data_IF_362206155415
#
_entry.id   IF_362206155415
#
_cell.length_a   1.000
_cell.length_b   1.000
_cell.length_c   1.000
_cell.angle_alpha   90.00
_cell.angle_beta   90.00
_cell.angle_gamma   90.00
#
_symmetry.space_group_name_H-M   'P 1'
#
loop_
_entity.id
_entity.type
_entity.pdbx_description
1 polymer ?
#
# COMPACT_ATOMS: atom_id res chain seq x y z
N UNK A 1 -21.84 -5.89 -57.75
CA UNK A 1 -20.81 -6.77 -57.67
C UNK A 1 -20.35 -6.08 -56.85
N UNK A 2 -19.47 -6.88 -55.65
CA UNK A 2 -19.94 -8.06 -54.94
C UNK A 2 -19.02 -7.72 -53.61
N UNK A 3 -20.23 -8.29 -52.61
CA UNK A 3 -19.95 -8.18 -50.70
C UNK A 3 -18.63 -8.74 -50.60
N UNK A 4 -17.73 -8.26 -49.24
CA UNK A 4 -16.63 -8.77 -49.12
C UNK A 4 -16.80 -7.96 -47.17
N UNK A 5 -17.81 -8.76 -46.67
CA UNK A 5 -17.73 -8.48 -45.21
C UNK A 5 -16.76 -9.12 -44.50
N UNK A 6 -15.72 -8.43 -43.80
CA UNK A 6 -14.45 -9.20 -42.74
C UNK A 6 -15.57 -9.13 -41.17
N UNK A 7 -16.13 -9.84 -41.02
CA UNK A 7 -16.27 -9.65 -39.47
C UNK A 7 -15.25 -10.66 -38.88
N UNK A 8 -14.55 -10.01 -37.62
CA UNK A 8 -13.64 -10.48 -36.86
C UNK A 8 -14.62 -10.41 -35.46
N UNK A 9 -14.77 -11.30 -34.83
CA UNK A 9 -14.92 -11.56 -33.83
C UNK A 9 -15.03 -10.72 -32.50
N UNK A 10 -16.70 -10.75 -32.12
CA UNK A 10 -16.40 -10.77 -30.54
C UNK A 10 -15.81 -11.47 -29.44
N UNK A 11 -14.70 -11.05 -29.16
CA UNK A 11 -14.06 -10.82 -27.27
C UNK A 11 -14.74 -10.01 -26.62
N UNK A 12 -15.99 -10.67 -26.24
CA UNK A 12 -16.43 -10.25 -24.73
C UNK A 12 -15.86 -10.91 -23.67
N UNK A 13 -14.75 -10.04 -22.78
CA UNK A 13 -13.60 -10.66 -21.91
C UNK A 13 -14.08 -9.94 -20.89
N UNK A 14 -15.01 -10.20 -20.32
CA UNK A 14 -14.98 -10.49 -18.76
C UNK A 14 -14.79 -9.33 -17.64
N UNK A 15 -15.71 -8.33 -17.18
CA UNK A 15 -16.00 -7.81 -16.08
C UNK A 15 -16.61 -9.02 -15.31
N UNK A 16 -15.76 -9.45 -14.54
CA UNK A 16 -15.68 -10.42 -13.44
C UNK A 16 -14.21 -11.19 -12.88
N UNK A 17 -13.91 -10.34 -11.82
CA UNK A 17 -13.41 -11.50 -11.16
C UNK A 17 -12.57 -10.62 -9.95
N UNK A 18 -14.04 -10.41 -8.92
CA UNK A 18 -13.21 -10.47 -7.38
C UNK A 18 -14.74 -10.39 -7.44
N UNK A 19 -15.82 -11.73 -7.76
CA UNK A 19 -16.59 -12.36 -6.78
C UNK A 19 -15.92 -13.08 -6.14
N UNK A 20 -16.64 -12.62 -4.35
CA UNK A 20 -16.37 -12.85 -3.52
C UNK A 20 -15.27 -14.32 -3.53
N UNK A 21 -14.52 -14.83 -3.29
CA UNK A 21 -13.53 -15.52 -3.13
C UNK A 21 -13.64 -15.85 -1.92
N UNK A 22 -14.64 -16.85 -1.70
CA UNK A 22 -15.05 -17.84 -0.14
C UNK A 22 -13.65 -17.69 0.71
N UNK A 23 -13.06 -16.73 1.39
CA UNK A 23 -11.93 -16.78 1.72
C UNK A 23 -12.15 -18.04 3.05
N UNK A 24 -13.19 -18.35 3.48
CA UNK A 24 -13.62 -19.59 4.34
C UNK A 24 -13.05 -21.18 3.51
N UNK A 25 -12.79 -21.05 2.10
CA UNK A 25 -12.49 -22.07 1.19
C UNK A 25 -10.68 -22.18 1.34
N UNK A 26 -10.08 -21.21 1.28
CA UNK A 26 -9.02 -21.06 1.69
C UNK A 26 -8.62 -21.97 2.71
N UNK A 27 -8.57 -21.79 4.02
CA UNK A 27 -8.51 -22.86 4.90
C UNK A 27 -8.86 -24.22 4.66
N UNK A 28 -9.92 -24.32 4.27
CA UNK A 28 -10.40 -25.91 4.23
C UNK A 28 -9.50 -26.80 2.82
N UNK A 29 -8.52 -25.97 2.00
CA UNK A 29 -7.87 -26.51 1.23
C UNK A 29 -6.34 -27.05 2.03
N UNK A 30 -6.12 -26.29 3.01
CA UNK A 30 -4.78 -26.59 3.72
C UNK A 30 -5.67 -27.19 5.09
N UNK A 31 -5.84 -28.79 4.39
CA UNK A 31 -5.49 -30.02 5.53
C UNK A 31 -4.64 -30.14 6.02
N UNK A 32 -4.34 -29.78 6.78
CA UNK A 32 -3.18 -30.65 7.98
C UNK A 32 -3.48 -30.41 9.48
N UNK A 33 -4.12 -31.00 10.08
CA UNK A 33 -4.48 -31.75 10.96
C UNK A 33 -3.04 -31.04 12.26
N UNK A 34 -4.03 -30.17 13.00
CA UNK A 34 -3.17 -29.65 14.13
C UNK A 34 -2.55 -28.90 14.12
N UNK A 35 -1.81 -28.21 13.29
CA UNK A 35 -0.70 -26.84 13.16
C UNK A 35 -1.46 -25.81 12.58
N UNK A 36 -1.14 -24.77 13.49
CA UNK A 36 -1.54 -23.61 13.53
C UNK A 36 -0.57 -22.96 12.15
N UNK A 37 -1.69 -22.21 11.02
CA UNK A 37 -1.01 -21.80 9.81
C UNK A 37 -0.18 -21.11 10.75
N UNK A 38 1.13 -20.82 9.47
CA UNK A 38 2.40 -19.64 10.34
C UNK A 38 2.18 -19.22 8.83
N UNK A 39 2.04 -18.06 8.96
CA UNK A 39 2.25 -16.89 8.35
C UNK A 39 2.69 -14.95 8.18
N UNK A 40 3.18 -14.59 7.49
CA UNK A 40 3.85 -13.10 7.70
C UNK A 40 2.94 -12.08 7.13
N UNK A 41 3.09 -10.99 7.87
CA UNK A 41 2.47 -9.75 7.43
C UNK A 41 3.41 -8.70 6.33
N UNK A 42 3.08 -8.14 5.45
CA UNK A 42 4.31 -7.29 4.51
C UNK A 42 3.39 -6.12 4.41
N UNK A 43 3.69 -5.11 4.76
CA UNK A 43 2.66 -3.47 4.49
C UNK A 43 3.95 -2.55 3.15
N UNK A 44 3.17 -2.83 2.24
CA UNK A 44 3.97 -2.08 1.14
C UNK A 44 4.18 -0.41 1.32
N UNK A 45 5.29 -0.07 0.81
CA UNK A 45 5.48 1.51 1.01
C UNK A 45 5.34 2.49 0.14
N UNK A 46 6.19 3.43 0.17
CA UNK A 46 5.45 4.48 -0.86
C UNK A 46 5.80 4.17 -2.66
N UNK A 47 5.12 4.15 -3.57
CA UNK A 47 5.11 3.70 -4.72
C UNK A 47 3.84 3.02 -4.84
N UNK A 48 3.21 2.13 -4.49
CA UNK A 48 2.30 1.23 -4.32
C UNK A 48 0.89 2.19 -3.99
N UNK A 49 0.95 3.09 -4.12
CA UNK A 49 -0.48 3.96 -3.84
C UNK A 49 -1.29 4.20 -5.57
N UNK A 50 -2.32 4.36 -5.33
CA UNK A 50 -3.66 4.30 -6.76
C UNK A 50 -4.70 4.85 -6.42
N UNK A 51 -5.22 5.36 -7.40
CA UNK A 51 -6.67 5.92 -6.94
C UNK A 51 -7.90 4.65 -7.04
N UNK A 52 -8.62 4.91 -5.71
CA UNK A 52 -9.58 4.28 -5.66
C UNK A 52 -9.18 3.30 -4.56
N UNK A 53 -7.46 3.69 -3.86
CA UNK A 53 -7.29 2.54 -2.94
C UNK A 53 -8.26 2.77 -1.49
N UNK A 54 -8.34 1.58 -0.90
CA UNK A 54 -9.17 1.18 0.43
C UNK A 54 -10.80 1.98 0.02
N UNK A 55 -10.81 2.09 -1.00
CA UNK A 55 -12.94 2.02 -1.22
C UNK A 55 -13.65 0.71 -1.21
N UNK A 56 -12.96 -0.42 -1.32
CA UNK A 56 -14.03 -1.00 -1.41
C UNK A 56 -13.98 -2.10 0.15
N UNK A 57 -12.78 -2.05 0.83
CA UNK A 57 -12.82 -1.92 1.88
C UNK A 57 -13.22 -1.34 3.08
N UNK A 58 -13.42 0.16 2.63
CA UNK A 58 -14.53 0.31 3.46
C UNK A 58 -15.30 0.89 2.85
N UNK A 59 -16.40 0.70 2.09
CA UNK A 59 -17.41 -0.30 2.02
C UNK A 59 -17.71 -1.30 2.38
N UNK A 60 -17.41 -2.25 2.38
CA UNK A 60 -17.55 -3.80 2.92
C UNK A 60 -17.31 -3.60 4.18
N UNK A 61 -16.19 -2.93 4.67
CA UNK A 61 -16.22 -3.40 6.71
C UNK A 61 -16.36 -1.91 7.57
N UNK A 62 -17.34 -2.03 8.14
CA UNK A 62 -17.71 -0.65 9.26
C UNK A 62 -16.29 -0.21 9.64
N UNK A 63 -15.49 -0.96 10.13
CA UNK A 63 -14.31 -0.69 11.26
C UNK A 63 -13.62 -0.05 10.41
N UNK A 64 -13.09 -0.83 9.23
CA UNK A 64 -12.30 -0.04 8.24
C UNK A 64 -12.97 1.34 7.63
N UNK A 65 -14.17 1.50 7.34
CA UNK A 65 -14.51 2.40 6.96
C UNK A 65 -14.55 3.93 8.36
N UNK A 66 -14.59 3.39 9.69
CA UNK A 66 -14.13 4.03 10.86
C UNK A 66 -12.90 4.60 11.10
N UNK A 67 -11.84 3.73 10.45
CA UNK A 67 -10.35 4.37 10.46
C UNK A 67 -9.93 5.74 9.31
N UNK A 68 -10.55 5.26 8.04
CA UNK A 68 -10.83 6.57 7.30
C UNK A 68 -11.60 7.75 8.17
N UNK A 69 -12.42 7.37 8.32
CA UNK A 69 -13.37 8.54 8.96
C UNK A 69 -12.59 9.40 10.37
N UNK A 70 -11.93 8.57 11.68
CA UNK A 70 -11.05 9.06 11.76
C UNK A 70 -9.75 9.60 11.65
N UNK A 71 -9.15 9.07 10.21
CA UNK A 71 -7.83 9.70 9.92
C UNK A 71 -8.30 11.13 9.46
N UNK A 72 -9.78 11.19 8.71
CA UNK A 72 -9.88 12.49 8.12
C UNK A 72 -10.05 13.81 8.93
N UNK A 73 -11.10 13.66 10.16
CA UNK A 73 -10.41 14.24 11.42
C UNK A 73 -9.14 14.74 12.13
N UNK A 74 -8.80 13.62 12.40
CA UNK A 74 -7.05 13.49 12.65
C UNK A 74 -6.25 14.58 11.79
N UNK A 75 -6.48 14.60 10.58
CA UNK A 75 -5.49 15.58 9.60
C UNK A 75 -5.98 17.03 9.16
N UNK A 76 -7.37 17.12 9.50
CA UNK A 76 -8.37 18.22 9.03
C UNK A 76 -8.52 18.42 7.90
N UNK A 77 -8.21 16.94 6.75
CA UNK A 77 -8.79 16.94 5.61
C UNK A 77 -9.52 15.82 5.06
N UNK A 78 -10.14 15.50 4.03
CA UNK A 78 -10.81 14.01 3.78
C UNK A 78 -9.46 13.45 2.59
N UNK A 79 -8.55 12.85 3.54
CA UNK A 79 -7.90 11.98 3.06
C UNK A 79 -8.63 10.84 2.18
N UNK A 80 -10.20 10.40 3.03
CA UNK A 80 -11.01 9.14 2.38
C UNK A 80 -11.24 9.49 1.38
N UNK A 81 -11.46 10.59 0.99
CA UNK A 81 -11.98 11.30 -0.63
C UNK A 81 -10.55 11.14 -1.56
N UNK A 82 -9.49 11.53 -0.98
CA UNK A 82 -8.15 11.71 -1.62
C UNK A 82 -8.13 10.23 -2.27
N UNK A 83 -8.27 9.01 -1.46
CA UNK A 83 -7.82 7.92 -1.84
C UNK A 83 -9.28 7.45 -2.58
N UNK A 84 -10.23 7.74 -2.34
CA UNK A 84 -10.95 6.98 -3.49
C UNK A 84 -11.54 7.67 -4.75
N UNK A 85 -10.85 8.84 -4.82
CA UNK A 85 -11.73 9.56 -6.04
C UNK A 85 -10.26 10.33 -6.22
N UNK A 86 -9.11 10.54 -5.77
CA UNK A 86 -7.96 11.74 -6.04
C UNK A 86 -7.22 11.27 -7.33
N UNK A 87 -6.65 11.93 -7.82
CA UNK A 87 -5.65 12.00 -9.26
C UNK A 87 -4.76 10.83 -8.94
N UNK A 88 -4.14 10.51 -9.48
CA UNK A 88 -2.78 9.62 -9.60
C UNK A 88 -1.98 10.62 -9.51
N UNK A 89 -1.73 11.97 -9.77
CA UNK A 89 -0.59 13.34 -9.79
C UNK A 89 -1.27 13.64 -7.97
N UNK A 90 -1.74 13.69 -7.83
CA UNK A 90 -2.07 14.33 -6.02
C UNK A 90 -1.86 12.98 -5.22
N UNK A 91 -1.78 11.75 -5.50
CA UNK A 91 -1.37 10.65 -4.03
C UNK A 91 -0.02 10.25 -4.83
N UNK A 92 0.54 10.52 -5.51
CA UNK A 92 1.93 11.21 -5.86
C UNK A 92 2.86 12.21 -4.82
N UNK A 93 2.17 12.66 -4.20
CA UNK A 93 2.73 14.23 -3.51
C UNK A 93 3.37 13.11 -1.84
N UNK A 94 4.37 13.47 -1.85
CA UNK A 94 4.94 12.50 -0.41
C UNK A 94 3.79 12.70 0.89
N UNK A 95 3.33 13.81 0.86
CA UNK A 95 2.00 14.60 2.10
C UNK A 95 1.22 13.65 1.90
N UNK A 96 0.43 13.46 0.57
CA UNK A 96 -0.45 12.25 0.70
C UNK A 96 -0.34 10.65 0.74
N UNK A 97 1.12 10.57 0.11
CA UNK A 97 0.89 8.62 -0.54
C UNK A 97 1.42 8.46 0.94
N UNK A 98 1.86 8.67 1.63
CA UNK A 98 2.51 8.51 3.01
C UNK A 98 1.32 8.65 3.98
N UNK A 99 0.48 9.29 3.96
CA UNK A 99 -0.64 8.80 4.99
C UNK A 99 -1.87 7.92 4.50
N UNK A 100 -2.15 8.77 3.07
CA UNK A 100 -2.79 7.23 2.22
C UNK A 100 -2.11 5.53 1.96
N UNK A 101 -1.35 5.37 2.51
CA UNK A 101 -0.66 4.33 2.39
C UNK A 101 -0.94 3.44 4.14
N UNK A 102 -0.75 4.86 4.90
CA UNK A 102 -0.31 4.03 6.00
C UNK A 102 -2.18 3.66 6.33
N UNK A 103 -3.01 4.65 6.55
CA UNK A 103 -4.46 4.49 6.98
C UNK A 103 -4.88 2.96 6.35
N UNK A 104 -4.18 2.77 4.60
CA UNK A 104 -5.03 1.71 4.25
C UNK A 104 -4.74 0.79 4.35
N UNK A 105 -3.62 0.81 4.66
CA UNK A 105 -2.91 -0.61 5.46
C UNK A 105 -3.46 -0.86 7.02
N UNK A 106 -3.68 0.30 7.83
CA UNK A 106 -4.50 -0.28 9.44
C UNK A 106 -5.38 -0.20 9.02
N UNK A 107 -6.68 -0.03 8.29
CA UNK A 107 -7.98 0.10 7.89
C UNK A 107 -7.78 -1.81 7.40
N UNK A 108 -6.73 -2.22 6.59
CA UNK A 108 -7.08 -3.58 5.56
C UNK A 108 -6.52 -4.76 7.15
N UNK A 109 -5.52 -4.11 7.94
CA UNK A 109 -5.17 -5.07 8.68
C UNK A 109 -6.53 -5.12 10.11
N UNK A 110 -6.93 -4.36 10.06
CA UNK A 110 -8.32 -4.01 10.64
C UNK A 110 -9.62 -5.02 10.99
N UNK A 111 -9.86 -4.70 8.92
CA UNK A 111 -10.87 -5.39 8.52
C UNK A 111 -10.23 -6.77 8.00
N UNK A 112 -9.55 -7.52 8.30
CA UNK A 112 -8.57 -8.89 8.14
C UNK A 112 -8.99 -9.56 9.43
N UNK A 113 -9.00 -8.60 10.63
CA UNK A 113 -8.87 -9.39 11.96
C UNK A 113 -10.53 -9.37 12.19
N UNK A 114 -11.61 -9.22 11.22
CA UNK A 114 -12.46 -9.63 11.47
C UNK A 114 -13.51 -10.97 10.37
N UNK A 115 -12.11 -10.81 9.38
CA UNK A 115 -12.42 -12.75 9.15
C UNK A 115 -11.93 -13.45 9.88
N UNK A 116 -11.03 -13.43 9.99
CA UNK A 116 -9.58 -14.24 10.53
C UNK A 116 -9.08 -14.00 11.94
N UNK A 117 -8.56 -15.02 12.89
CA UNK A 117 -8.15 -14.61 13.82
C UNK A 117 -6.48 -14.30 13.49
N UNK A 118 -5.90 -12.89 14.14
CA UNK A 118 -5.03 -12.81 13.38
C UNK A 118 -3.80 -13.25 14.37
N UNK A 119 -2.97 -13.97 13.88
CA UNK A 119 -1.57 -14.90 15.07
C UNK A 119 -0.30 -14.29 13.84
N UNK A 120 -0.08 -13.42 12.67
CA UNK A 120 1.48 -13.59 12.00
C UNK A 120 2.38 -13.63 13.06
N UNK A 121 3.37 -14.42 12.37
CA UNK A 121 4.63 -14.98 12.98
C UNK A 121 5.75 -14.08 13.29
N UNK A 122 5.24 -13.10 11.93
CA UNK A 122 6.05 -11.62 12.06
C UNK A 122 5.37 -10.89 11.48
N UNK A 123 5.94 -9.77 11.25
CA UNK A 123 5.36 -8.32 10.51
C UNK A 123 6.53 -7.39 9.89
N UNK A 124 6.20 -6.87 9.26
CA UNK A 124 7.58 -5.75 8.53
C UNK A 124 6.91 -4.99 7.53
N UNK A 125 7.24 -3.81 7.30
CA UNK A 125 6.78 -2.85 6.41
C UNK A 125 7.87 -2.30 5.42
N UNK A 126 7.93 -1.94 4.47
CA UNK A 126 8.68 -1.20 3.33
C UNK A 126 8.64 0.38 3.87
N UNK A 127 9.93 1.01 4.52
CA UNK A 127 10.08 2.47 4.13
C UNK A 127 8.51 2.90 4.53
N UNK A 128 7.91 4.04 4.63
CA UNK A 128 6.78 3.82 5.49
C UNK A 128 5.25 2.77 5.54
N UNK A 129 5.69 1.86 5.11
CA UNK A 129 4.82 0.43 5.42
C UNK A 129 5.13 0.25 6.54
N UNK A 130 6.40 0.22 7.11
CA UNK A 130 6.99 0.24 8.75
C UNK A 130 6.16 0.66 9.27
N UNK A 131 5.41 1.69 9.59
CA UNK A 131 4.48 2.27 10.85
C UNK A 131 3.01 1.56 10.51
N UNK A 132 2.69 1.06 9.75
CA UNK A 132 1.24 -0.04 9.79
C UNK A 132 2.08 -1.43 9.96
N UNK A 133 3.02 -1.91 9.77
CA UNK A 133 3.37 -3.50 10.46
C UNK A 133 3.61 -2.81 12.39
N UNK A 134 4.21 -1.27 12.35
CA UNK A 134 4.40 -1.42 14.13
C UNK A 134 2.72 -1.14 15.11
N UNK A 135 2.05 -0.97 14.18
CA UNK A 135 0.34 -0.96 14.66
C UNK A 135 -0.18 -2.27 14.59
N UNK A 136 0.22 -3.31 13.46
CA UNK A 136 -0.42 -4.44 13.49
C UNK A 136 0.44 -5.12 14.76
N UNK A 137 1.58 -5.20 14.80
CA UNK A 137 2.55 -5.69 15.85
C UNK A 137 1.46 -5.12 17.24
N UNK A 138 1.23 -4.10 17.44
CA UNK A 138 0.67 -3.75 19.00
C UNK A 138 1.94 -2.39 19.32
N UNK A 139 2.64 -2.54 18.41
CA UNK A 139 3.88 -1.44 19.13
C UNK A 139 3.97 0.02 19.16
N UNK A 140 3.09 0.56 18.43
CA UNK A 140 2.53 1.46 18.09
C UNK A 140 0.81 1.57 18.00
N UNK A 141 0.49 3.18 18.38
CA UNK A 141 -1.07 3.06 18.75
C UNK A 141 -1.23 3.99 17.19
N UNK A 142 -2.51 3.54 16.58
CA UNK A 142 -2.45 3.54 14.96
C UNK A 142 -2.50 5.67 14.90
N UNK A 143 -3.52 5.95 15.81
CA UNK A 143 -3.69 7.72 15.66
C UNK A 143 -2.44 8.38 16.24
N UNK A 144 -1.51 7.34 17.00
CA UNK A 144 -0.08 8.65 17.06
C UNK A 144 0.37 8.19 15.60
N UNK A 145 0.37 7.01 15.44
CA UNK A 145 0.96 6.51 13.96
C UNK A 145 0.86 7.36 12.22
N UNK A 146 -0.47 8.10 12.83
CA UNK A 146 -0.55 8.88 11.72
C UNK A 146 0.09 9.91 11.66
N UNK A 147 0.20 10.92 13.06
CA UNK A 147 0.72 11.99 13.39
C UNK A 147 1.42 11.94 12.65
N UNK A 148 2.68 11.05 13.23
CA UNK A 148 4.18 10.58 13.04
C UNK A 148 4.03 10.68 11.55
N UNK A 149 3.47 9.95 10.58
CA UNK A 149 3.69 9.43 9.32
C UNK A 149 3.71 10.71 8.34
N UNK A 150 2.51 11.75 9.01
CA UNK A 150 2.15 12.70 8.72
C UNK A 150 3.27 13.97 8.91
N UNK A 151 3.99 13.76 9.86
CA UNK A 151 4.96 14.30 9.91
C UNK A 151 6.18 14.25 8.92
N UNK A 152 6.20 13.03 9.24
CA UNK A 152 7.35 12.55 8.06
C UNK A 152 7.11 13.19 6.75
N UNK A 153 6.20 12.89 6.45
CA UNK A 153 5.81 13.37 4.96
C UNK A 153 6.02 14.25 4.47
N UNK A 154 5.12 15.32 5.60
CA UNK A 154 5.97 16.82 5.42
C UNK A 154 7.27 17.29 5.29
N UNK A 155 8.13 15.99 6.52
CA UNK A 155 9.63 16.91 6.36
C UNK A 155 10.17 16.07 5.16
N UNK A 156 9.88 15.30 4.61
CA UNK A 156 10.33 14.52 3.26
C UNK A 156 10.01 15.14 2.36
N UNK A 157 8.42 15.96 1.85
CA UNK A 157 8.39 17.17 1.08
C UNK A 157 9.24 18.03 0.88
N UNK A 158 9.34 18.69 2.20
CA UNK A 158 10.00 20.27 2.71
C UNK A 158 11.62 20.10 2.30
N UNK A 159 12.26 18.62 2.74
CA UNK A 159 13.49 18.31 2.03
C UNK A 159 13.49 17.90 1.16
N UNK A 160 12.70 17.55 0.13
CA UNK A 160 12.77 17.54 -1.85
C UNK A 160 12.31 18.34 -2.33
N UNK A 161 12.01 19.73 -1.71
CA UNK A 161 11.82 21.01 -2.78
C UNK A 161 12.91 21.32 -2.20
N UNK A 162 13.51 21.22 -1.24
CA UNK A 162 14.87 22.23 -0.50
C UNK A 162 15.80 21.81 -1.63
N UNK A 163 16.10 20.55 -1.83
CA UNK A 163 17.58 19.39 -2.11
C UNK A 163 16.71 18.76 -3.27
N UNK A 164 16.84 19.34 -4.40
CA UNK A 164 16.68 18.47 -5.74
C UNK A 164 16.91 17.54 -5.69
N UNK A 165 16.29 16.12 -5.75
CA UNK A 165 17.01 14.85 -5.91
C UNK A 165 16.71 13.93 -6.76
N UNK A 166 16.99 12.28 -7.25
CA UNK A 166 16.48 11.44 -7.49
C UNK A 166 16.94 9.86 -7.10
N UNK A 167 15.87 9.06 -7.62
CA UNK A 167 16.61 7.91 -7.49
C UNK A 167 16.82 6.84 -8.42
N UNK A 168 17.07 5.83 -8.80
CA UNK A 168 17.63 4.74 -9.78
C UNK A 168 17.61 3.42 -9.13
N UNK A 169 16.76 2.49 -9.70
CA UNK A 169 17.10 0.98 -9.42
C UNK A 169 18.22 0.19 -10.70
N UNK A 170 18.85 -0.74 -9.72
CA UNK A 170 19.97 -1.13 -10.11
C UNK A 170 19.58 -2.63 -10.14
N UNK A 171 19.74 -2.93 -11.50
CA UNK A 171 19.46 -4.62 -11.71
C UNK A 171 20.37 -5.22 -12.36
N UNK A 172 20.92 -6.24 -11.45
CA UNK A 172 22.06 -7.64 -12.04
C UNK A 172 23.63 -6.96 -11.64
N UNK A 173 23.37 -6.07 -10.53
CA UNK A 173 24.96 -5.82 -10.25
C UNK A 173 25.11 -6.35 -8.73
N UNK A 174 25.87 -6.63 -8.38
CA UNK A 174 25.98 -6.99 -6.67
C UNK A 174 26.24 -5.41 -6.24
N UNK A 175 26.32 -6.11 -4.80
CA UNK A 175 26.20 -4.72 -3.94
C UNK A 175 27.58 -3.78 -3.71
N UNK A 176 29.18 -4.70 -4.04
CA UNK A 176 30.55 -4.63 -4.18
C UNK A 176 30.63 -3.81 -5.26
N UNK A 177 30.04 -4.05 -6.59
CA UNK A 177 30.13 -2.99 -7.58
C UNK A 177 29.04 -1.76 -7.82
N UNK A 178 28.14 -2.01 -6.84
CA UNK A 178 26.83 -0.92 -6.72
C UNK A 178 27.88 0.24 -6.10
N UNK A 179 28.45 -0.36 -4.48
CA UNK A 179 29.20 0.40 -4.17
C UNK A 179 30.51 1.28 -4.59
N UNK A 180 31.05 0.32 -5.46
CA UNK A 180 32.16 1.55 -6.69
C UNK A 180 31.45 2.44 -7.16
N UNK A 181 30.38 1.84 -7.75
CA UNK A 181 29.59 3.04 -8.52
C UNK A 181 29.40 3.99 -8.27
N UNK A 182 29.00 4.00 -6.98
CA UNK A 182 28.62 5.27 -6.23
C UNK A 182 29.87 6.22 -5.68
N UNK A 183 30.69 5.18 -5.50
CA UNK A 183 31.97 6.09 -4.88
C UNK A 183 32.90 6.73 -6.03
N UNK A 184 32.59 6.17 -7.12
CA UNK A 184 33.17 6.73 -8.37
C UNK A 184 32.24 8.26 -9.01
N UNK A 185 30.87 7.89 -8.87
CA UNK A 185 30.16 8.98 -9.05
C UNK A 185 30.14 10.03 -7.95
N UNK A 186 30.54 9.48 -6.65
CA UNK A 186 30.33 10.91 -5.29
C UNK A 186 31.43 12.13 -6.19
N UNK A 187 32.10 12.04 -6.60
CA UNK A 187 33.17 12.68 -7.61
C UNK A 187 32.16 13.88 -8.39
N UNK A 188 31.38 13.53 -8.63
CA UNK A 188 30.53 14.50 -9.82
C UNK A 188 29.13 15.37 -8.69
N UNK A 189 29.17 14.62 -7.73
CA UNK A 189 28.24 15.32 -6.91
C UNK A 189 27.73 14.35 -6.20
N UNK A 190 26.37 14.79 -5.30
CA UNK A 190 25.74 13.88 -4.08
C UNK A 190 25.36 12.31 -4.88
N UNK A 191 25.76 11.39 -4.36
CA UNK A 191 25.22 10.15 -4.62
C UNK A 191 25.20 9.24 -3.47
#
# INVERSE_FOLDING_TARGET
MGAGTAETGRRGGSRRLWRGADVGRLCATLGVLGGMVMYALVFPGQGSQAPGMGREIAEAFPSARRIYEQADEILGYALSRLCFEGSEEELRQTVHAQPALFVTGVATWTALGELVDLHPVCVAGHSVGEYAALVAAGALDWQDGLQLVRARAEAMQTAAESSPGTMAAVLGLDAEAVEEACREASSAGVV
#
